data_IF_385087834895
#
_entry.id   IF_385087834895
#
_cell.length_a   1.000
_cell.length_b   1.000
_cell.length_c   1.000
_cell.angle_alpha   90.00
_cell.angle_beta   90.00
_cell.angle_gamma   90.00
#
_symmetry.space_group_name_H-M   'P 1'
#
loop_
_entity.id
_entity.type
_entity.pdbx_description
1 polymer ?
#
# COMPACT_ATOMS: atom_id res chain seq x y z
N UNK A 1 7.76 4.10 3.14
CA UNK A 1 6.77 5.68 2.57
C UNK A 1 5.66 4.69 2.70
N UNK A 2 4.37 6.01 3.22
CA UNK A 2 2.91 5.45 3.57
C UNK A 2 2.07 5.60 2.09
N UNK A 3 1.63 4.31 1.59
CA UNK A 3 0.43 5.05 0.56
C UNK A 3 -0.79 4.49 0.90
N UNK A 4 -2.08 5.29 0.55
CA UNK A 4 -3.48 4.53 1.05
C UNK A 4 -3.55 4.34 -0.47
N UNK A 5 -4.38 2.79 -0.54
CA UNK A 5 -4.81 2.50 -1.94
C UNK A 5 -6.06 1.83 -1.74
N UNK A 6 -6.82 2.53 -2.86
CA UNK A 6 -8.10 2.92 -3.07
C UNK A 6 -8.77 1.89 -4.22
N UNK A 7 -10.01 1.09 -4.20
CA UNK A 7 -10.42 0.29 -5.54
C UNK A 7 -9.82 -1.21 -5.42
N UNK A 8 -9.23 -1.20 -4.38
CA UNK A 8 -8.59 -3.17 -4.40
C UNK A 8 -10.08 -3.95 -3.74
N UNK A 9 -10.12 -4.82 -5.20
CA UNK A 9 -11.35 -5.71 -5.06
C UNK A 9 -11.18 -6.40 -3.29
N UNK A 10 -12.25 -6.98 -3.43
CA UNK A 10 -12.52 -7.86 -1.66
C UNK A 10 -12.38 -8.72 -2.31
N UNK A 11 -12.10 -9.46 -3.65
CA UNK A 11 -11.60 -11.17 -3.56
C UNK A 11 -9.65 -10.68 -3.58
N UNK A 12 -8.92 -9.75 -3.29
CA UNK A 12 -7.10 -9.59 -3.32
C UNK A 12 -7.12 -10.97 -2.37
N UNK A 13 -6.09 -11.20 -2.72
CA UNK A 13 -5.70 -12.10 -1.82
C UNK A 13 -4.42 -11.66 -0.92
N UNK A 14 -4.84 -10.98 0.28
CA UNK A 14 -4.06 -10.39 1.67
C UNK A 14 -2.85 -11.10 1.75
N UNK A 15 -3.17 -11.83 1.98
CA UNK A 15 -1.77 -13.46 2.85
C UNK A 15 -1.05 -13.22 1.01
N UNK A 16 -1.20 -13.36 0.06
CA UNK A 16 -0.22 -12.97 -1.01
C UNK A 16 0.32 -11.81 -1.21
N UNK A 17 -0.58 -11.20 -1.20
CA UNK A 17 -0.09 -9.64 -0.95
C UNK A 17 1.30 -9.16 0.31
N UNK A 18 0.90 -9.60 1.74
CA UNK A 18 1.72 -9.56 2.33
C UNK A 18 3.20 -10.01 2.35
N UNK A 19 2.81 -11.28 1.50
CA UNK A 19 3.95 -12.45 1.10
C UNK A 19 4.83 -11.59 0.12
N UNK A 20 4.15 -11.39 -0.99
CA UNK A 20 5.21 -10.60 -2.31
C UNK A 20 5.67 -9.17 -1.86
N UNK A 21 5.04 -8.03 -1.07
CA UNK A 21 5.21 -6.76 -0.72
C UNK A 21 7.02 -7.22 0.56
N UNK A 22 6.85 -8.23 0.98
CA UNK A 22 7.42 -8.43 2.20
C UNK A 22 9.15 -9.31 1.68
N UNK A 23 8.95 -10.28 0.47
CA UNK A 23 9.89 -10.68 -0.38
C UNK A 23 10.45 -9.15 -0.61
N UNK A 24 10.41 -8.37 -1.13
CA UNK A 24 10.76 -7.11 -1.60
C UNK A 24 11.22 -5.92 -0.43
N UNK A 25 10.32 -6.03 0.61
CA UNK A 25 11.00 -5.21 1.90
C UNK A 25 10.21 -5.78 2.90
N UNK A 26 11.06 -6.27 3.50
CA UNK A 26 10.83 -6.77 4.67
C UNK A 26 10.58 -6.47 5.85
N UNK A 27 10.37 -4.99 5.96
CA UNK A 27 10.01 -3.93 7.08
C UNK A 27 8.55 -3.44 6.29
N UNK A 28 8.10 -4.12 5.53
CA UNK A 28 6.82 -3.80 4.38
C UNK A 28 5.72 -4.31 5.79
N UNK A 29 4.73 -3.00 5.68
CA UNK A 29 3.25 -3.12 6.23
C UNK A 29 2.32 -3.06 5.75
N UNK A 30 1.22 -4.16 5.85
CA UNK A 30 -0.14 -4.21 4.95
C UNK A 30 -1.71 -4.31 6.05
N UNK A 31 -2.44 -3.28 5.97
CA UNK A 31 -3.21 -2.97 6.90
C UNK A 31 -4.64 -2.66 5.99
N UNK A 32 -5.95 -3.18 6.32
CA UNK A 32 -6.93 -2.53 5.68
C UNK A 32 -7.76 -1.63 6.45
N UNK A 33 -8.41 -0.73 6.08
CA UNK A 33 -8.90 0.43 7.07
C UNK A 33 -10.70 -0.40 6.96
N UNK A 34 -10.73 -0.57 8.23
CA UNK A 34 -11.93 -1.32 8.40
C UNK A 34 -13.10 -0.17 7.97
N UNK A 35 -13.05 0.91 7.67
CA UNK A 35 -14.08 1.84 7.49
C UNK A 35 -14.39 2.39 6.09
N UNK A 36 -13.21 2.43 5.56
CA UNK A 36 -13.06 2.86 3.71
C UNK A 36 -12.81 1.61 3.24
N UNK A 37 -12.49 0.43 2.82
CA UNK A 37 -12.15 -0.69 2.19
C UNK A 37 -11.14 -0.01 1.41
N UNK A 38 -10.36 0.63 2.16
CA UNK A 38 -8.80 1.19 1.52
C UNK A 38 -7.85 -0.02 1.93
N UNK A 39 -6.89 -0.05 1.18
CA UNK A 39 -5.73 -0.99 1.83
C UNK A 39 -4.25 0.46 1.77
N UNK A 40 -3.65 0.13 3.45
CA UNK A 40 -2.51 0.71 3.80
C UNK A 40 -1.66 0.31 3.77
N UNK A 41 -0.54 0.50 2.99
CA UNK A 41 0.69 0.16 2.65
C UNK A 41 2.08 1.22 3.55
N UNK A 42 2.40 0.55 4.59
CA UNK A 42 3.89 1.24 4.66
C UNK A 42 5.09 0.33 4.10
N UNK A 43 6.02 1.08 3.06
CA UNK A 43 6.87 0.08 2.06
C UNK A 43 7.83 0.78 1.87
N UNK A 44 8.92 0.25 1.53
CA UNK A 44 10.33 1.07 0.92
C UNK A 44 9.98 1.11 -0.66
N UNK A 45 9.11 0.65 -1.43
CA UNK A 45 8.77 0.51 -2.55
C UNK A 45 8.30 2.21 -3.42
N UNK A 46 8.15 2.28 -4.37
CA UNK A 46 7.67 3.58 -4.83
C UNK A 46 6.26 2.55 -5.77
N UNK A 47 5.70 4.27 -6.08
CA UNK A 47 4.11 3.64 -6.52
C UNK A 47 3.64 2.03 -7.51
N UNK A 48 5.03 2.25 -9.11
CA UNK A 48 4.67 1.37 -9.46
C UNK A 48 5.32 0.35 -9.04
N UNK A 49 6.31 -0.35 -8.43
CA UNK A 49 6.52 -1.26 -7.93
C UNK A 49 5.73 -1.52 -6.96
N UNK A 50 4.85 -1.18 -6.28
CA UNK A 50 3.37 -1.41 -5.41
C UNK A 50 2.30 -1.66 -6.10
N UNK A 51 2.17 -1.36 -7.19
CA UNK A 51 1.41 -1.63 -8.32
C UNK A 51 2.09 -2.82 -8.92
N UNK A 52 2.83 -2.87 -9.45
CA UNK A 52 2.82 -4.42 -9.73
C UNK A 52 2.82 -5.85 -8.79
N UNK A 53 3.34 -5.43 -7.52
CA UNK A 53 3.03 -6.21 -6.23
C UNK A 53 1.53 -6.41 -6.28
N UNK A 54 0.44 -5.56 -6.40
CA UNK A 54 -1.08 -5.09 -6.28
C UNK A 54 -1.41 -6.18 -7.34
N UNK A 55 -1.26 -6.09 -8.55
CA UNK A 55 -1.30 -6.97 -9.88
C UNK A 55 -1.03 -8.64 -9.84
N UNK A 56 0.46 -8.68 -9.17
CA UNK A 56 0.72 -9.97 -9.10
C UNK A 56 -0.06 -10.37 -7.79
N UNK A 57 -1.15 -10.02 -6.83
CA UNK A 57 -1.70 -10.28 -5.97
C UNK A 57 -3.32 -10.18 -6.03
N UNK A 58 -3.59 -10.33 -7.46
CA UNK A 58 -4.35 -10.51 -8.09
C UNK A 58 -5.92 -9.17 -8.05
N UNK A 59 -4.63 -8.11 -7.90
CA UNK A 59 -5.57 -6.54 -8.71
C UNK A 59 -5.57 -5.92 -9.42
N UNK A 60 -7.33 -5.83 -10.25
CA UNK A 60 -7.22 -5.44 -11.52
C UNK A 60 -6.78 -4.30 -11.49
N UNK A 61 -6.04 -3.28 -12.02
CA UNK A 61 -5.12 -1.73 -12.28
C UNK A 61 -6.44 -0.92 -12.47
N UNK A 62 -7.16 -1.49 -13.45
CA UNK A 62 -7.82 -0.07 -14.06
C UNK A 62 -9.01 0.83 -13.02
N UNK A 63 -9.27 -0.04 -11.48
CA UNK A 63 -10.09 0.72 -10.87
C UNK A 63 -8.83 1.21 -9.75
N UNK A 64 -7.54 0.79 -9.39
CA UNK A 64 -6.52 1.39 -8.46
C UNK A 64 -5.87 2.54 -8.27
N UNK A 65 -6.25 2.81 -7.28
CA UNK A 65 -5.96 4.31 -6.87
C UNK A 65 -5.09 4.40 -5.84
N UNK A 66 -3.39 4.66 -6.68
CA UNK A 66 -2.07 5.07 -4.93
C UNK A 66 -1.64 6.31 -4.97
N UNK A 67 -2.50 6.83 -3.66
CA UNK A 67 -2.03 7.49 -3.25
C UNK A 67 -0.79 7.88 -2.28
N UNK A 68 0.59 8.28 -2.28
CA UNK A 68 1.33 8.67 -1.72
C UNK A 68 0.66 9.64 -0.37
N UNK A 69 0.96 9.24 0.95
CA UNK A 69 1.07 9.62 1.92
C UNK A 69 1.90 11.17 2.47
N UNK A 70 2.06 12.41 2.58
CA UNK A 70 3.46 12.74 3.12
C UNK A 70 4.14 12.64 4.37
N UNK A 71 4.84 11.92 4.62
CA UNK A 71 5.39 11.64 5.56
C UNK A 71 5.28 13.25 6.07
N UNK A 72 4.76 12.94 7.34
CA UNK A 72 4.39 13.64 8.42
C UNK A 72 5.78 13.68 9.29
N UNK A 73 6.68 14.03 8.35
CA UNK A 73 8.05 14.55 9.28
C UNK A 73 6.54 16.15 10.48
N UNK A 74 6.51 15.67 11.91
CA UNK A 74 5.95 16.58 12.53
C UNK A 74 7.14 17.36 12.58
N UNK A 75 6.83 18.84 11.70
CA UNK A 75 7.69 19.84 12.32
C UNK A 75 7.74 20.20 13.46
N UNK A 76 8.57 20.11 14.42
CA UNK A 76 9.13 20.52 15.08
C UNK A 76 10.13 21.47 14.27
N UNK A 77 10.20 22.32 13.67
CA UNK A 77 11.29 23.06 12.92
C UNK A 77 10.62 24.36 13.37
N UNK A 78 10.13 24.95 14.34
CA UNK A 78 9.60 26.57 14.37
C UNK A 78 10.00 26.55 15.42
N UNK A 79 10.92 27.40 16.34
CA UNK A 79 11.55 27.76 17.05
C UNK A 79 13.06 28.37 17.15
#
# INVERSE_FOLDING_TARGET
MQYEIAGVPTTLDLPLLTRLITEADPAALVDVAPDTQKLRASTMLDAPELLDVLVRAGAAVEGVVVDRLPSQCCGGCGG
#
